data_IF_796975937604
#
_entry.id   IF_796975937604
#
_cell.length_a   1.000
_cell.length_b   1.000
_cell.length_c   1.000
_cell.angle_alpha   90.00
_cell.angle_beta   90.00
_cell.angle_gamma   90.00
#
_symmetry.space_group_name_H-M   'P 1'
#
loop_
_entity.id
_entity.type
_entity.pdbx_description
1 polymer ?
#
# COMPACT_ATOMS: atom_id res chain seq x y z
N UNK A 1 -13.59 0.25 15.09
CA UNK A 1 -12.61 0.25 14.76
C UNK A 1 -12.38 0.94 12.99
N UNK A 2 -11.33 2.12 13.02
CA UNK A 2 -11.19 2.76 11.82
C UNK A 2 -10.34 1.40 10.59
N UNK A 3 -10.92 1.07 10.11
CA UNK A 3 -10.47 -0.26 9.13
C UNK A 3 -9.50 0.63 8.10
N UNK A 4 -8.13 0.27 8.26
CA UNK A 4 -6.97 0.30 7.66
C UNK A 4 -7.32 0.05 5.75
N UNK A 5 -6.66 1.31 4.99
CA UNK A 5 -7.09 0.88 3.81
C UNK A 5 -5.86 0.54 2.71
N UNK A 6 -5.72 -0.46 2.22
CA UNK A 6 -4.79 -0.55 1.08
C UNK A 6 -4.35 0.66 0.70
N UNK A 7 -5.15 1.88 0.39
CA UNK A 7 -4.64 2.77 0.00
C UNK A 7 -3.88 3.64 0.93
N UNK A 8 -4.17 3.98 1.65
CA UNK A 8 -3.45 4.91 2.84
C UNK A 8 -2.28 4.35 3.64
N UNK A 9 -2.31 3.07 3.31
CA UNK A 9 -0.60 2.13 3.11
C UNK A 9 0.31 2.54 2.06
N UNK A 10 -0.20 2.70 0.67
CA UNK A 10 0.08 2.71 -0.35
C UNK A 10 0.76 4.15 -0.47
N UNK A 11 0.02 5.32 0.29
CA UNK A 11 0.24 6.38 0.48
C UNK A 11 1.72 6.50 1.40
N UNK A 12 2.19 5.79 2.27
CA UNK A 12 3.04 5.24 3.25
C UNK A 12 4.11 5.06 2.75
N UNK A 13 4.13 3.94 1.57
CA UNK A 13 5.02 3.56 0.50
C UNK A 13 6.21 4.71 -0.82
N UNK A 14 4.68 5.49 -0.71
CA UNK A 14 5.10 6.42 -1.52
C UNK A 14 6.11 7.91 -1.04
N UNK A 15 5.97 7.88 0.28
CA UNK A 15 5.95 8.66 1.60
C UNK A 15 7.40 8.52 1.07
N UNK A 16 7.78 7.33 1.99
CA UNK A 16 9.43 6.56 1.76
C UNK A 16 9.68 6.51 0.41
N UNK A 17 9.61 5.60 -0.70
CA UNK A 17 10.12 5.88 -2.09
C UNK A 17 10.00 7.52 -2.01
N UNK A 18 9.83 8.28 -2.02
CA UNK A 18 9.89 9.87 -2.40
C UNK A 18 11.31 10.47 -1.81
N UNK A 19 11.58 9.77 -0.71
CA UNK A 19 12.45 10.56 0.55
C UNK A 19 13.92 9.92 0.04
N UNK A 20 13.94 8.18 -0.42
CA UNK A 20 14.89 7.82 -0.89
C UNK A 20 15.12 7.72 -2.18
N UNK A 21 14.20 8.61 -2.96
CA UNK A 21 14.53 8.75 -4.64
C UNK A 21 14.29 7.41 -5.43
N UNK A 22 13.59 6.62 -4.89
CA UNK A 22 13.19 5.24 -5.64
C UNK A 22 11.38 5.71 -6.30
N UNK A 23 11.49 5.06 -7.78
CA UNK A 23 10.41 4.97 -8.55
C UNK A 23 9.88 4.16 -7.80
N UNK A 24 8.51 4.27 -7.85
CA UNK A 24 7.50 3.10 -7.83
C UNK A 24 6.50 3.05 -9.17
N UNK A 25 6.06 2.17 -9.78
CA UNK A 25 5.62 1.52 -10.79
C UNK A 25 3.86 1.16 -10.18
N UNK A 26 2.66 0.67 -10.64
CA UNK A 26 2.00 -0.21 -10.51
C UNK A 26 2.09 -1.54 -9.98
N UNK A 27 2.79 -2.09 -10.78
CA UNK A 27 3.16 -3.45 -10.82
C UNK A 27 3.98 -3.18 -9.02
N UNK A 28 5.07 -2.62 -9.12
CA UNK A 28 6.02 -2.74 -7.83
C UNK A 28 5.13 -2.20 -6.63
N UNK A 29 4.52 -1.58 -6.48
CA UNK A 29 2.74 -1.29 -5.55
C UNK A 29 2.72 -2.44 -4.91
N UNK A 30 1.51 -2.97 -5.89
CA UNK A 30 1.16 -4.28 -5.50
C UNK A 30 2.17 -5.15 -4.79
N UNK A 31 3.44 -5.86 -5.46
CA UNK A 31 4.43 -6.36 -4.47
C UNK A 31 5.14 -6.21 -3.31
N UNK A 32 4.82 -4.46 -3.00
CA UNK A 32 5.05 -4.16 -1.82
C UNK A 32 4.27 -3.94 -0.74
N UNK A 33 3.18 -4.03 -0.95
CA UNK A 33 2.02 -3.98 -0.74
C UNK A 33 1.25 -5.80 -0.14
N UNK A 34 2.09 -6.48 -0.85
CA UNK A 34 1.96 -8.19 -0.82
C UNK A 34 2.79 -8.55 0.47
N UNK A 35 4.03 -7.82 0.06
CA UNK A 35 4.86 -8.22 1.23
C UNK A 35 4.78 -8.03 2.48
N UNK A 36 4.77 -6.32 2.73
CA UNK A 36 4.19 -5.80 3.99
C UNK A 36 2.82 -6.16 4.31
N UNK A 37 1.94 -6.76 3.61
CA UNK A 37 0.96 -7.76 4.70
C UNK A 37 1.20 -8.86 4.91
N UNK A 38 1.86 -9.39 4.23
CA UNK A 38 2.44 -11.41 4.59
C UNK A 38 3.46 -10.93 5.92
N UNK A 39 4.50 -9.86 5.74
CA UNK A 39 4.92 -9.89 7.05
C UNK A 39 3.96 -9.39 8.41
N UNK A 40 3.02 -8.51 7.92
CA UNK A 40 2.84 -8.04 9.39
C UNK A 40 1.43 -9.33 9.77
N UNK A 41 0.99 -9.95 9.10
CA UNK A 41 0.09 -10.93 8.78
C UNK A 41 1.30 -12.39 9.95
N UNK A 42 2.31 -12.80 9.35
CA UNK A 42 3.12 -13.32 9.88
C UNK A 42 3.32 -13.27 11.76
N UNK A 43 4.12 -11.55 12.06
CA UNK A 43 4.04 -11.13 13.19
C UNK A 43 3.17 -10.85 14.14
N UNK A 44 1.93 -10.36 13.65
CA UNK A 44 0.70 -10.44 14.61
C UNK A 44 -0.23 -11.38 14.25
N UNK A 45 -0.10 -12.54 13.74
CA UNK A 45 -1.44 -13.06 13.50
C UNK A 45 -2.82 -12.30 13.02
N UNK A 46 -2.69 -10.87 12.76
CA UNK A 46 -3.57 -10.32 12.18
C UNK A 46 -3.71 -9.65 11.15
N UNK A 47 -4.53 -9.30 9.96
CA UNK A 47 -4.12 -8.74 8.92
C UNK A 47 -4.41 -7.24 9.28
N UNK A 48 -3.73 -6.54 8.61
CA UNK A 48 -2.98 -5.44 8.06
C UNK A 48 -4.39 -4.67 7.45
N UNK A 49 -5.17 -4.93 6.79
CA UNK A 49 -6.67 -4.35 6.28
C UNK A 49 -7.56 -5.20 5.93
N UNK A 50 -8.43 -5.42 5.76
CA UNK A 50 -9.37 -6.25 5.67
C UNK A 50 -9.62 -6.26 3.49
N UNK A 51 -8.91 -5.73 2.60
CA UNK A 51 -8.86 -6.20 1.29
C UNK A 51 -8.69 -7.19 1.08
N UNK A 52 -8.62 -8.31 0.30
CA UNK A 52 -7.82 -9.36 0.40
C UNK A 52 -7.07 -9.21 -1.20
N UNK A 53 -5.76 -9.90 -1.31
CA UNK A 53 -5.20 -10.23 -2.40
C UNK A 53 -5.85 -11.31 -3.62
N UNK A 54 -6.02 -11.12 -4.46
CA UNK A 54 -6.85 -11.83 -5.51
C UNK A 54 -5.38 -12.54 -6.65
N UNK A 55 -5.73 -14.03 -6.78
CA UNK A 55 -4.62 -14.61 -7.79
C UNK A 55 -4.83 -14.42 -8.95
N UNK A 56 -4.35 -13.07 -9.66
CA UNK A 56 -4.27 -12.87 -10.94
C UNK A 56 -3.16 -12.96 -11.59
N UNK A 57 -3.21 -13.32 -13.16
CA UNK A 57 -2.19 -14.05 -13.92
C UNK A 57 -0.46 -14.01 -13.37
N UNK A 58 -0.61 -12.68 -13.16
CA UNK A 58 1.21 -12.01 -12.81
C UNK A 58 1.70 -12.09 -11.15
N UNK A 59 0.69 -13.04 -10.49
CA UNK A 59 0.54 -13.26 -9.12
C UNK A 59 -0.40 -12.57 -8.18
N UNK A 60 -0.20 -11.81 -7.04
CA UNK A 60 -0.99 -11.64 -6.00
C UNK A 60 -1.35 -10.08 -6.25
N UNK A 61 -2.77 -9.58 -6.26
CA UNK A 61 -3.30 -7.98 -6.49
C UNK A 61 -3.92 -7.63 -5.85
N UNK A 62 -4.18 -6.69 -5.17
CA UNK A 62 -5.31 -5.79 -4.96
C UNK A 62 -6.05 -4.89 -6.06
N UNK A 63 -7.37 -5.60 -6.33
CA UNK A 63 -7.96 -4.77 -7.12
C UNK A 63 -8.30 -3.25 -7.01
N UNK A 64 -8.35 -2.85 -5.68
CA UNK A 64 -8.43 -1.34 -5.41
C UNK A 64 -7.52 -0.41 -5.83
N UNK A 65 -6.55 -1.25 -5.84
CA UNK A 65 -4.74 -0.57 -5.98
C UNK A 65 -4.43 -0.85 -8.04
N UNK A 66 -5.54 -1.83 -8.61
CA UNK A 66 -5.34 -1.62 -9.65
C UNK A 66 -6.07 -0.47 -10.62
N UNK A 67 -7.61 -0.78 -9.66
CA UNK A 67 -8.66 0.81 -10.29
C UNK A 67 -7.75 2.01 -10.23
N UNK A 68 -7.36 2.12 -8.98
CA UNK A 68 -6.90 3.81 -8.70
C UNK A 68 -5.19 3.89 -9.14
N UNK A 69 -4.28 3.16 -9.47
CA UNK A 69 -2.84 3.23 -9.94
C UNK A 69 -3.06 2.34 -11.21
N UNK A 70 -3.78 2.11 -11.77
CA UNK A 70 -3.49 1.19 -13.00
C UNK A 70 -3.52 1.55 -14.56
N UNK A 71 -3.55 2.78 -14.26
CA UNK A 71 -3.39 3.72 -15.55
C UNK A 71 -2.24 4.20 -15.84
N UNK A 72 -1.15 4.53 -14.92
CA UNK A 72 0.17 4.78 -14.98
C UNK A 72 1.04 3.34 -15.80
N UNK A 73 -0.06 2.00 -16.01
CA UNK A 73 0.92 1.00 -16.61
C UNK A 73 2.09 0.98 -15.97
N UNK A 74 3.36 1.06 -16.83
CA UNK A 74 4.39 0.77 -16.81
C UNK A 74 5.94 2.24 -16.19
N UNK A 75 4.80 3.17 -16.48
CA UNK A 75 4.90 4.29 -15.65
C UNK A 75 4.86 4.49 -14.20
N UNK A 76 6.20 5.70 -13.36
CA UNK A 76 5.75 5.60 -12.29
C UNK A 76 5.02 6.28 -11.82
N UNK A 77 3.98 5.88 -10.77
CA UNK A 77 3.39 6.80 -10.17
C UNK A 77 3.56 8.33 -9.39
N UNK A 78 2.80 9.16 -9.44
CA UNK A 78 3.25 10.56 -9.43
C UNK A 78 2.68 11.10 -8.07
N UNK A 79 1.89 10.46 -8.35
CA UNK A 79 0.14 11.37 -7.17
C UNK A 79 -0.16 10.13 -5.58
N UNK A 80 0.21 11.34 -4.74
CA UNK A 80 -0.49 10.08 -3.65
C UNK A 80 -2.26 10.23 -4.11
N UNK A 81 -2.97 8.82 -3.48
CA UNK A 81 -3.96 8.47 -3.43
C UNK A 81 -4.79 9.60 -2.10
N UNK A 82 -5.66 10.66 -3.12
CA UNK A 82 -6.35 11.37 -2.09
C UNK A 82 -8.41 11.28 -2.34
N UNK A 83 -8.38 11.13 -0.73
CA UNK A 83 -10.14 10.69 -0.63
C UNK A 83 -10.78 11.90 -0.99
N UNK A 84 -12.41 11.22 -0.80
CA UNK A 84 -13.14 12.16 -1.06
C UNK A 84 -13.23 14.12 -0.75
N UNK A 85 -12.80 14.14 0.14
CA UNK A 85 -12.20 15.37 0.65
C UNK A 85 -11.12 16.39 0.30
N UNK A 86 -10.43 15.54 -0.47
CA UNK A 86 -8.92 15.85 -1.41
C UNK A 86 -7.67 15.93 -0.22
N UNK A 87 -8.24 14.82 0.46
CA UNK A 87 -6.73 15.10 1.53
C UNK A 87 -6.48 13.82 0.69
N UNK A 88 -5.16 13.22 1.41
CA UNK A 88 -4.26 12.13 1.31
C UNK A 88 -4.04 11.80 2.95
N UNK A 89 -4.49 9.95 3.02
CA UNK A 89 -3.85 9.64 4.42
C UNK A 89 -2.91 8.54 4.40
N UNK A 90 -2.03 8.35 5.78
CA UNK A 90 -0.90 7.65 6.04
C UNK A 90 -1.40 6.89 7.48
N UNK A 91 -1.05 6.09 7.50
CA UNK A 91 -0.79 5.34 8.24
C UNK A 91 0.24 6.07 9.68
N UNK A 92 -0.66 6.13 11.10
CA UNK A 92 0.61 6.86 11.74
C UNK A 92 1.63 5.79 12.42
N UNK A 93 3.00 5.64 12.06
CA UNK A 93 3.75 4.33 12.17
C UNK A 93 4.07 4.77 13.91
N UNK A 94 3.83 5.74 14.34
CA UNK A 94 4.14 6.13 15.70
C UNK A 94 3.13 5.39 17.23
N UNK A 95 1.61 4.91 16.18
CA UNK A 95 0.54 4.43 16.80
C UNK A 95 0.69 2.89 16.60
N UNK A 96 1.39 2.26 15.31
CA UNK A 96 1.06 1.29 15.53
C UNK A 96 2.99 0.49 14.84
N UNK A 97 3.73 -0.04 16.36
CA UNK A 97 5.04 -0.34 16.06
C UNK A 97 5.05 -1.34 15.38
N UNK A 98 4.44 -2.11 15.27
CA UNK A 98 4.55 -3.27 14.64
C UNK A 98 4.69 -2.94 12.85
N UNK A 99 3.67 -2.07 12.09
CA UNK A 99 3.63 -1.76 11.25
C UNK A 99 4.85 -0.50 11.13
N UNK A 100 5.55 -0.21 11.85
CA UNK A 100 6.81 1.07 11.48
C UNK A 100 8.07 0.24 11.38
N UNK A 101 7.89 -1.17 11.79
CA UNK A 101 9.17 -2.29 11.69
C UNK A 101 9.08 -3.06 10.50
N UNK A 102 8.05 -3.05 10.18
CA UNK A 102 6.99 -4.39 9.02
C UNK A 102 7.76 -3.41 7.64
N UNK A 103 7.48 -2.20 7.89
CA UNK A 103 7.23 -0.70 6.42
C UNK A 103 9.12 -0.84 6.31
#
# INVERSE_FOLDING_TARGET
MSTISPLSVANNIFYLSSNENIPITPMKLQKLLYFLYRDYLIKTNNSLFSDRFEAWKYGPALSIIQDTFGHYKDRNITQYYKSNDKKFYRINEKTNPIFSQTL
#
